data_IF_844443855869
#
_entry.id   IF_844443855869
#
_cell.length_a   1.000
_cell.length_b   1.000
_cell.length_c   1.000
_cell.angle_alpha   90.00
_cell.angle_beta   90.00
_cell.angle_gamma   90.00
#
_symmetry.space_group_name_H-M   'P 1'
#
loop_
_entity.id
_entity.type
_entity.pdbx_description
1 polymer ?
#
# COMPACT_ATOMS: atom_id res chain seq x y z
N UNK A 1 12.14 -7.70 20.61
CA UNK A 1 10.99 -8.21 20.13
C UNK A 1 10.17 -6.82 20.23
N UNK A 2 9.76 -6.28 19.65
CA UNK A 2 8.81 -4.95 19.36
C UNK A 2 7.46 -5.93 19.48
N UNK A 3 7.37 -5.38 20.36
CA UNK A 3 5.76 -6.57 21.05
C UNK A 3 4.34 -5.26 19.68
N UNK A 4 3.65 -6.21 19.76
CA UNK A 4 2.33 -5.52 18.55
C UNK A 4 1.48 -4.68 20.05
N UNK A 5 1.16 -3.64 19.88
CA UNK A 5 0.40 -2.73 21.04
C UNK A 5 -0.99 -3.80 21.62
N UNK A 6 -1.27 -3.63 23.03
CA UNK A 6 -1.69 -4.33 23.16
C UNK A 6 -3.25 -2.89 23.62
N UNK A 7 -4.03 -3.55 22.44
CA UNK A 7 -5.57 -2.45 22.39
C UNK A 7 -6.59 -3.54 22.60
N UNK A 8 -7.82 -3.07 23.15
CA UNK A 8 -9.15 -3.78 22.78
C UNK A 8 -9.07 -4.27 21.87
N UNK A 9 -9.57 -5.37 21.67
CA UNK A 9 -9.84 -6.37 20.80
C UNK A 9 -10.54 -6.01 19.56
N UNK A 10 -9.70 -5.18 18.41
CA UNK A 10 -10.63 -4.82 17.35
C UNK A 10 -11.26 -5.73 16.70
N UNK A 11 -13.21 -5.51 16.28
CA UNK A 11 -13.83 -6.32 15.73
C UNK A 11 -13.33 -6.84 14.45
N UNK A 12 -12.78 -8.17 14.06
CA UNK A 12 -12.25 -8.34 13.09
C UNK A 12 -13.50 -8.20 12.02
N UNK A 13 -13.17 -7.63 11.18
CA UNK A 13 -13.97 -6.95 10.16
C UNK A 13 -13.83 -7.71 8.56
N UNK A 14 -12.68 -8.82 8.41
CA UNK A 14 -12.57 -9.42 7.48
C UNK A 14 -13.49 -10.27 6.90
N UNK A 15 -14.56 -10.64 6.90
CA UNK A 15 -15.84 -10.93 6.41
C UNK A 15 -16.56 -9.66 5.56
N UNK A 16 -16.47 -9.01 6.27
CA UNK A 16 -16.42 -7.57 5.59
C UNK A 16 -16.04 -6.80 4.43
N UNK A 17 -14.06 -6.88 4.76
CA UNK A 17 -13.45 -7.18 3.95
C UNK A 17 -13.66 -7.77 2.62
N UNK A 18 -14.06 -8.94 2.63
CA UNK A 18 -13.93 -9.60 1.82
C UNK A 18 -15.14 -9.82 0.68
N UNK A 19 -16.36 -9.27 1.61
CA UNK A 19 -17.53 -8.99 1.06
C UNK A 19 -17.59 -8.06 -0.15
N UNK A 20 -16.65 -6.71 0.67
CA UNK A 20 -16.39 -5.40 -0.31
C UNK A 20 -15.48 -5.61 -1.38
N UNK A 21 -13.97 -6.66 -0.95
CA UNK A 21 -13.59 -6.89 -2.38
C UNK A 21 -14.62 -7.70 -3.49
N UNK A 22 -15.08 -8.17 -3.01
CA UNK A 22 -15.97 -9.49 -3.63
C UNK A 22 -16.65 -8.62 -4.61
N UNK A 23 -17.62 -7.03 -4.54
CA UNK A 23 -17.97 -6.19 -4.64
C UNK A 23 -17.78 -5.49 -5.65
N UNK A 24 -16.86 -5.50 -5.77
CA UNK A 24 -15.46 -4.70 -6.04
C UNK A 24 -15.59 -5.02 -7.60
N UNK A 25 -14.86 -4.18 -8.71
CA UNK A 25 -14.88 -4.20 -10.12
C UNK A 25 -12.95 -4.08 -10.34
N UNK A 26 -12.52 -4.50 -11.73
CA UNK A 26 -11.27 -4.12 -12.12
C UNK A 26 -11.11 -2.57 -12.34
N UNK A 27 -9.93 -2.07 -11.87
CA UNK A 27 -9.53 -1.01 -12.00
C UNK A 27 -9.92 -0.11 -13.69
N UNK A 28 -9.46 -0.95 -14.64
CA UNK A 28 -9.64 -0.40 -16.55
C UNK A 28 -11.37 0.14 -16.40
N UNK A 29 -10.94 1.23 -16.80
CA UNK A 29 -12.53 2.36 -17.26
C UNK A 29 -13.03 2.36 -15.80
N UNK A 30 -12.21 2.93 -14.69
CA UNK A 30 -12.88 3.64 -13.74
C UNK A 30 -12.36 4.71 -13.20
N UNK A 31 -12.59 5.53 -12.06
CA UNK A 31 -12.37 6.65 -11.14
C UNK A 31 -10.56 5.80 -10.43
N UNK A 32 -10.62 4.96 -10.46
CA UNK A 32 -9.03 4.34 -9.65
C UNK A 32 -7.90 4.32 -10.79
N UNK A 33 -8.55 4.28 -12.24
CA UNK A 33 -7.92 4.46 -13.34
C UNK A 33 -7.03 5.87 -13.11
N UNK A 34 -8.75 6.40 -13.70
CA UNK A 34 -8.13 8.17 -14.16
C UNK A 34 -6.75 8.56 -12.59
N UNK A 35 -7.67 8.09 -11.24
CA UNK A 35 -6.69 8.44 -10.52
C UNK A 35 -5.18 8.36 -10.52
N UNK A 36 -5.04 6.71 -10.99
CA UNK A 36 -3.26 6.06 -11.23
C UNK A 36 -2.40 6.79 -12.06
N UNK A 37 -3.48 6.86 -12.68
CA UNK A 37 -2.85 7.76 -14.70
C UNK A 37 -2.85 9.18 -13.98
N UNK A 38 -3.28 10.08 -12.98
CA UNK A 38 -2.90 11.47 -12.28
C UNK A 38 -2.08 11.75 -12.08
N UNK A 39 -1.44 10.20 -11.07
CA UNK A 39 -0.55 9.79 -10.67
C UNK A 39 1.22 9.22 -11.51
N UNK A 40 0.92 9.47 -12.48
CA UNK A 40 1.63 8.78 -13.37
C UNK A 40 1.60 7.40 -13.53
N UNK A 41 0.74 6.51 -13.06
CA UNK A 41 0.79 5.11 -13.17
C UNK A 41 0.50 4.65 -14.29
N UNK A 42 1.20 3.93 -15.46
CA UNK A 42 -0.09 3.40 -16.29
C UNK A 42 -0.24 1.52 -16.26
N UNK A 43 -0.80 1.48 -16.65
CA UNK A 43 -1.05 0.08 -16.67
C UNK A 43 -0.11 -0.92 -17.42
N UNK A 44 -0.18 -2.58 -16.86
CA UNK A 44 -0.92 -2.99 -16.58
C UNK A 44 -1.43 -2.74 -15.08
N UNK A 45 -2.33 -2.32 -14.55
CA UNK A 45 -2.79 -1.99 -12.85
C UNK A 45 -2.59 -3.79 -12.44
N UNK A 46 -2.04 -4.06 -11.13
CA UNK A 46 -2.07 -4.82 -10.07
C UNK A 46 -3.24 -5.41 -9.95
N UNK A 47 -3.49 -6.93 -9.95
CA UNK A 47 -4.59 -7.68 -9.86
C UNK A 47 -5.61 -7.31 -8.10
N UNK A 48 -4.54 -7.17 -7.34
CA UNK A 48 -4.55 -6.42 -5.60
C UNK A 48 -5.19 -5.44 -5.61
N UNK A 49 -5.46 -4.56 -6.79
CA UNK A 49 -6.26 -3.00 -6.90
C UNK A 49 -7.93 -3.23 -8.13
N UNK A 50 -8.66 -3.06 -7.28
CA UNK A 50 -10.11 -3.11 -7.58
C UNK A 50 -10.44 -1.71 -7.45
N UNK A 51 -12.16 -1.56 -8.03
CA UNK A 51 -12.57 -0.30 -7.81
C UNK A 51 -13.92 -0.82 -7.09
N UNK A 52 -14.27 0.26 -6.04
CA UNK A 52 -15.73 0.20 -5.73
C UNK A 52 -16.81 1.81 -6.01
N UNK A 53 -17.66 1.64 -7.08
CA UNK A 53 -18.64 3.09 -6.72
C UNK A 53 -19.25 3.62 -5.33
N UNK A 54 -19.44 2.40 -4.58
CA UNK A 54 -20.17 2.54 -3.48
C UNK A 54 -19.71 2.47 -2.41
N UNK A 55 -18.98 2.83 -1.68
CA UNK A 55 -18.67 2.24 -0.22
C UNK A 55 -18.86 3.00 0.92
N UNK A 56 -18.66 2.41 2.25
CA UNK A 56 -19.34 3.52 3.18
C UNK A 56 -17.72 3.62 3.82
N UNK A 57 -18.16 5.24 4.58
CA UNK A 57 -17.00 5.87 5.11
C UNK A 57 -17.83 6.10 6.26
N UNK A 58 -17.03 6.65 7.59
CA UNK A 58 -17.29 7.25 8.73
C UNK A 58 -18.83 6.36 9.48
N UNK A 59 -19.08 6.50 9.87
CA UNK A 59 -19.93 5.73 11.14
C UNK A 59 -21.15 6.97 11.49
N UNK A 60 -22.30 6.29 12.08
CA UNK A 60 -23.11 7.47 12.80
C UNK A 60 -23.58 8.29 11.58
N UNK A 61 -23.35 9.72 12.09
CA UNK A 61 -24.02 10.89 11.44
C UNK A 61 -22.68 11.17 10.56
N UNK A 62 -21.84 10.68 10.61
CA UNK A 62 -20.65 11.00 9.69
C UNK A 62 -20.46 9.80 8.64
N UNK A 63 -21.81 9.25 8.42
CA UNK A 63 -21.68 8.24 7.70
C UNK A 63 -21.97 8.85 6.25
N UNK A 64 -21.08 8.36 5.56
CA UNK A 64 -20.94 8.74 3.54
C UNK A 64 -21.02 7.06 2.71
N UNK A 65 -21.30 7.43 1.68
CA UNK A 65 -21.57 6.70 0.98
C UNK A 65 -20.47 7.26 -0.52
N UNK A 66 -19.60 6.58 -0.77
CA UNK A 66 -18.50 7.42 -1.78
C UNK A 66 -17.52 5.97 -2.31
N UNK A 67 -17.48 6.76 -3.57
CA UNK A 67 -16.39 5.96 -4.34
C UNK A 67 -15.10 5.68 -4.34
N UNK A 68 -14.71 4.54 -4.25
CA UNK A 68 -12.97 4.25 -3.74
C UNK A 68 -12.33 3.16 -4.33
N UNK A 69 -10.55 3.38 -4.55
CA UNK A 69 -10.03 2.29 -5.45
C UNK A 69 -9.57 1.51 -4.20
N UNK A 70 -9.76 0.18 -3.63
CA UNK A 70 -9.68 -0.82 -2.64
C UNK A 70 -8.66 -1.58 -3.09
N UNK A 71 -7.54 -1.52 -2.50
CA UNK A 71 -6.58 -2.32 -2.56
C UNK A 71 -7.06 -4.02 -1.45
N UNK A 72 -6.71 -5.20 -2.10
CA UNK A 72 -6.51 -6.36 -1.22
C UNK A 72 -5.08 -6.07 -0.16
N UNK A 73 -5.12 -6.89 1.07
CA UNK A 73 -4.27 -6.86 2.26
C UNK A 73 -3.99 -8.13 2.23
N UNK A 74 -3.39 -9.04 2.18
CA UNK A 74 -2.88 -10.24 2.33
C UNK A 74 -1.92 -10.63 2.71
N UNK A 75 -2.15 -12.36 3.13
CA UNK A 75 -1.03 -12.79 4.05
C UNK A 75 -1.06 -14.49 2.76
N UNK A 76 -0.38 -15.54 3.77
CA UNK A 76 -0.52 -16.57 2.78
C UNK A 76 -1.44 -17.20 3.09
N UNK A 77 -2.46 -17.10 3.94
CA UNK A 77 -3.78 -17.59 3.96
C UNK A 77 -4.90 -17.04 3.17
N UNK A 78 -4.90 -15.56 2.48
CA UNK A 78 -5.67 -15.31 1.26
C UNK A 78 -5.68 -13.53 2.25
N UNK A 79 -6.85 -13.23 1.30
CA UNK A 79 -7.72 -11.79 1.83
C UNK A 79 -8.07 -11.47 3.52
N UNK A 80 -6.84 -10.65 4.00
CA UNK A 80 -7.46 -10.44 5.82
C UNK A 80 -8.14 -9.00 5.46
N UNK A 81 -7.91 -8.05 4.98
CA UNK A 81 -8.74 -6.87 4.88
C UNK A 81 -8.36 -6.37 3.73
N UNK A 82 -9.13 -5.04 3.97
CA UNK A 82 -8.62 -3.94 2.62
C UNK A 82 -8.02 -2.87 2.89
N UNK A 83 -7.80 -2.04 2.21
CA UNK A 83 -7.19 -0.85 2.30
C UNK A 83 -8.57 0.04 1.20
N UNK A 84 -9.17 1.43 1.17
CA UNK A 84 -9.79 1.80 0.71
C UNK A 84 -9.55 3.29 0.74
N UNK A 85 -8.38 3.70 -0.91
CA UNK A 85 -8.57 5.28 -0.99
C UNK A 85 -9.62 5.49 -1.71
N UNK A 86 -10.00 6.54 -0.46
CA UNK A 86 -11.74 7.42 -0.77
C UNK A 86 -11.42 8.41 -2.32
N UNK A 87 -12.17 8.45 -3.60
CA UNK A 87 -11.61 9.33 -4.53
C UNK A 87 -12.91 10.59 -4.55
N UNK A 88 -12.43 11.42 -4.83
CA UNK A 88 -13.46 12.84 -5.42
C UNK A 88 -14.05 12.63 -6.77
N UNK A 89 -15.46 12.43 -7.23
CA UNK A 89 -15.63 11.78 -8.29
C UNK A 89 -15.36 12.98 -9.19
N UNK A 90 -15.19 14.67 -8.63
CA UNK A 90 -15.13 15.40 -9.71
C UNK A 90 -13.69 15.93 -10.22
N UNK A 91 -12.79 15.46 -8.93
CA UNK A 91 -11.36 15.81 -9.00
C UNK A 91 -10.69 14.04 -8.56
N UNK A 92 -10.07 13.57 -9.34
CA UNK A 92 -9.27 12.36 -8.43
C UNK A 92 -8.14 12.54 -7.72
N UNK A 93 -7.87 13.78 -7.94
CA UNK A 93 -6.36 14.28 -6.70
C UNK A 93 -6.86 15.19 -5.51
N UNK A 94 -7.80 15.49 -5.72
CA UNK A 94 -8.61 16.17 -4.61
C UNK A 94 -8.66 14.99 -3.33
N UNK A 95 -8.17 15.52 -2.04
CA UNK A 95 -9.08 14.50 -0.93
C UNK A 95 -10.18 14.91 -0.33
N UNK A 96 -11.25 13.98 -0.58
CA UNK A 96 -12.37 14.41 -0.52
C UNK A 96 -12.36 14.17 0.99
N UNK A 97 -11.67 13.46 1.99
CA UNK A 97 -12.02 13.61 3.29
C UNK A 97 -10.00 13.69 3.86
N UNK A 98 -10.05 14.21 5.24
CA UNK A 98 -8.55 14.75 5.52
C UNK A 98 -7.46 13.42 5.18
N UNK A 99 -8.35 12.08 5.68
CA UNK A 99 -7.30 11.51 5.59
C UNK A 99 -7.77 9.56 4.47
N UNK A 100 -7.58 9.80 3.13
CA UNK A 100 -8.47 9.36 2.20
C UNK A 100 -8.04 7.70 2.45
N UNK A 101 -7.12 7.11 3.17
CA UNK A 101 -6.60 5.89 2.94
C UNK A 101 -7.00 5.51 4.43
N UNK A 102 -8.02 4.46 4.48
CA UNK A 102 -8.57 3.93 5.49
C UNK A 102 -8.52 2.20 5.15
N UNK A 103 -8.04 1.46 6.24
CA UNK A 103 -7.88 0.13 6.19
C UNK A 103 -9.45 -0.42 7.22
N UNK A 104 -10.13 -1.79 6.54
CA UNK A 104 -11.40 -2.39 6.63
C UNK A 104 -10.77 -3.54 7.39
N UNK A 105 -10.95 -4.37 8.29
CA UNK A 105 -10.22 -5.61 8.48
C UNK A 105 -9.01 -5.44 9.44
N UNK A 106 -8.37 -6.35 9.96
CA UNK A 106 -7.25 -6.72 10.69
C UNK A 106 -6.13 -7.11 10.16
N UNK A 107 -4.99 -5.69 9.64
CA UNK A 107 -4.08 -6.34 8.70
C UNK A 107 -2.58 -6.97 9.00
N UNK A 108 -2.34 -7.03 10.82
CA UNK A 108 -1.51 -7.72 11.24
C UNK A 108 -0.10 -7.74 10.50
N UNK A 109 0.13 -8.68 10.13
CA UNK A 109 1.50 -9.12 8.91
C UNK A 109 1.50 -9.09 7.73
N UNK A 110 0.17 -9.16 7.07
CA UNK A 110 -0.16 -9.10 5.67
C UNK A 110 0.39 -7.31 4.85
N UNK A 111 0.15 -7.68 3.69
CA UNK A 111 0.59 -6.56 2.87
C UNK A 111 -0.37 -6.67 1.30
N UNK A 112 -0.13 -5.07 1.05
CA UNK A 112 -0.54 -5.03 -0.66
C UNK A 112 -0.07 -6.07 -1.22
N UNK A 113 0.23 -6.88 -1.82
CA UNK A 113 1.14 -7.85 -2.81
C UNK A 113 0.66 -7.25 -4.54
N UNK A 114 1.25 -5.57 -4.46
CA UNK A 114 0.98 -5.95 -6.08
C UNK A 114 1.47 -6.35 -7.16
N UNK A 115 2.80 -7.20 -7.03
CA UNK A 115 3.23 -8.08 -7.34
C UNK A 115 3.79 -9.36 -7.12
N UNK A 116 4.22 -10.53 -7.46
CA UNK A 116 4.40 -11.79 -6.85
C UNK A 116 6.35 -10.81 -6.77
N UNK A 117 6.61 -11.89 -5.00
CA UNK A 117 7.31 -11.63 -5.00
C UNK A 117 8.86 -12.47 -5.89
N UNK A 118 9.50 -11.88 -5.67
CA UNK A 118 10.68 -12.71 -6.40
C UNK A 118 11.55 -13.55 -5.03
N UNK A 119 12.87 -13.81 -5.50
CA UNK A 119 14.41 -13.99 -4.55
C UNK A 119 14.68 -11.78 -4.38
N UNK A 120 13.97 -10.94 -4.89
CA UNK A 120 13.98 -9.87 -4.55
C UNK A 120 12.32 -9.39 -4.33
N UNK A 121 12.21 -8.31 -3.45
CA UNK A 121 11.36 -7.92 -2.79
C UNK A 121 11.08 -6.11 -2.44
N UNK A 122 10.55 -5.50 -3.31
CA UNK A 122 10.45 -4.00 -2.97
C UNK A 122 8.98 -3.71 -1.55
N UNK A 123 9.38 -2.52 -0.82
CA UNK A 123 8.68 -2.68 0.54
C UNK A 123 8.38 -1.37 0.51
N UNK A 124 7.15 -0.53 0.38
CA UNK A 124 6.68 0.69 -0.22
C UNK A 124 5.70 1.14 1.58
N UNK A 125 5.69 2.21 1.81
CA UNK A 125 4.66 2.94 2.26
C UNK A 125 3.12 3.05 1.78
N UNK A 126 3.27 3.50 0.55
CA UNK A 126 2.25 3.70 -0.46
C UNK A 126 1.88 2.95 -1.52
N UNK A 127 0.51 2.63 -1.77
CA UNK A 127 0.45 2.10 -3.33
C UNK A 127 0.77 2.53 -4.49
N UNK A 128 0.81 4.10 -4.29
CA UNK A 128 1.32 4.89 -5.29
C UNK A 128 3.26 5.05 -5.52
N UNK A 129 3.69 4.92 -4.15
CA UNK A 129 5.13 4.57 -4.16
C UNK A 129 5.70 3.18 -4.65
N UNK A 130 4.29 2.13 -3.92
CA UNK A 130 5.31 0.71 -4.49
C UNK A 130 4.76 0.17 -6.18
N UNK A 131 4.16 1.17 -6.46
CA UNK A 131 3.67 1.20 -8.12
C UNK A 131 4.69 1.69 -8.71
N UNK A 132 5.15 3.30 -8.43
CA UNK A 132 6.48 3.89 -9.01
C UNK A 132 7.77 2.93 -8.66
N UNK A 133 7.86 2.80 -7.94
CA UNK A 133 9.33 1.50 -7.95
C UNK A 133 9.22 0.60 -8.90
N UNK A 134 8.00 -0.16 -8.41
CA UNK A 134 7.89 -1.44 -9.70
C UNK A 134 7.94 -0.89 -11.33
N UNK A 135 7.46 0.76 -11.50
CA UNK A 135 7.86 1.27 -12.91
C UNK A 135 9.10 1.73 -13.56
N UNK A 136 9.64 2.42 -12.01
CA UNK A 136 10.80 3.11 -12.49
C UNK A 136 12.10 1.89 -12.11
N UNK A 137 12.21 0.88 -10.94
CA UNK A 137 13.23 -0.05 -11.22
C UNK A 137 13.04 -1.45 -11.38
N UNK A 138 11.59 -1.68 -11.91
CA UNK A 138 11.31 -3.03 -12.37
C UNK A 138 11.20 -3.88 -10.79
N UNK A 139 11.42 -3.70 -9.99
CA UNK A 139 11.65 -4.34 -8.61
C UNK A 139 10.37 -4.85 -8.36
N UNK A 140 9.70 -5.81 -8.05
CA UNK A 140 8.39 -6.52 -7.58
C UNK A 140 8.55 -5.79 -6.02
N UNK A 141 7.23 -4.91 -5.97
CA UNK A 141 7.00 -3.91 -4.51
C UNK A 141 5.92 -4.10 -4.37
N UNK A 142 5.96 -4.37 -2.46
CA UNK A 142 4.52 -4.74 -1.75
C UNK A 142 4.60 -3.27 -1.09
N UNK A 143 2.68 -2.54 -0.90
CA UNK A 143 3.00 -1.68 -0.31
C UNK A 143 2.47 -1.83 0.83
N UNK A 144 2.91 -1.37 2.34
CA UNK A 144 2.66 -1.71 3.50
C UNK A 144 1.06 -0.89 4.46
N UNK A 145 0.85 0.76 3.65
CA UNK A 145 -0.10 1.63 4.23
C UNK A 145 0.55 1.71 5.39
N UNK A 146 1.35 2.26 6.16
CA UNK A 146 2.61 2.81 7.21
C UNK A 146 3.93 1.83 7.48
N UNK A 147 4.65 3.28 7.54
CA UNK A 147 5.93 2.59 7.76
C UNK A 147 6.05 2.07 9.14
N UNK A 148 5.81 1.87 9.86
CA UNK A 148 5.39 1.12 10.82
C UNK A 148 5.75 -0.61 10.97
N UNK A 149 4.72 -0.79 9.63
CA UNK A 149 4.75 -1.84 9.28
C UNK A 149 5.97 -3.11 9.17
N UNK A 150 6.88 -2.01 8.54
CA UNK A 150 8.19 -2.66 7.78
C UNK A 150 8.51 -3.80 9.19
N UNK A 151 8.41 -3.74 10.36
CA UNK A 151 9.12 -4.59 11.17
C UNK A 151 7.95 -5.75 11.44
N UNK A 152 7.05 -6.11 10.89
CA UNK A 152 6.26 -6.89 11.30
C UNK A 152 5.40 -7.56 10.06
N UNK A 153 5.86 -7.13 8.70
CA UNK A 153 5.07 -7.65 7.17
C UNK A 153 6.11 -9.03 7.22
N UNK A 154 5.38 -10.08 6.40
CA UNK A 154 5.63 -11.23 6.62
C UNK A 154 6.04 -11.19 5.19
N UNK A 155 7.23 -12.05 5.30
CA UNK A 155 8.33 -11.73 4.06
C UNK A 155 8.12 -13.26 3.57
N UNK A 156 8.64 -13.23 2.39
CA UNK A 156 8.25 -14.98 2.23
C UNK A 156 9.86 -15.61 1.98
N UNK A 157 10.16 -16.85 2.16
CA UNK A 157 11.01 -17.20 2.41
C UNK A 157 11.99 -17.38 1.28
N UNK A 158 11.59 -17.53 0.22
CA UNK A 158 12.49 -17.20 -1.18
C UNK A 158 13.31 -15.97 -1.26
N UNK A 159 12.55 -14.69 -0.31
CA UNK A 159 13.59 -13.42 -0.61
C UNK A 159 14.34 -13.66 0.23
N UNK A 160 15.62 -13.58 -0.72
CA UNK A 160 17.28 -12.56 -0.61
C UNK A 160 17.85 -11.35 -0.12
N UNK A 161 17.01 -10.21 -0.85
CA UNK A 161 17.23 -8.99 -0.96
C UNK A 161 15.73 -8.65 -0.71
N UNK A 162 15.84 -7.60 0.27
CA UNK A 162 14.60 -6.55 0.64
C UNK A 162 15.27 -4.88 0.24
N UNK A 163 14.41 -4.22 -0.31
CA UNK A 163 14.86 -2.94 -0.89
C UNK A 163 13.37 -2.51 -0.18
N UNK A 164 13.82 -1.20 0.89
CA UNK A 164 13.02 -0.28 0.72
C UNK A 164 12.78 0.90 0.55
N UNK A 165 12.08 1.07 -0.30
CA UNK A 165 11.45 2.89 -0.67
C UNK A 165 10.94 3.20 -0.09
N UNK A 166 11.80 4.17 1.22
CA UNK A 166 10.88 4.73 2.07
C UNK A 166 10.98 6.63 1.34
N UNK A 167 10.18 7.10 2.14
CA UNK A 167 10.26 8.49 2.22
C UNK A 167 11.29 9.18 2.84
N UNK A 168 11.65 10.43 2.30
CA UNK A 168 12.33 11.13 3.18
C UNK A 168 12.79 11.65 4.94
N UNK A 169 13.18 11.36 5.99
CA UNK A 169 13.25 12.16 6.87
C UNK A 169 13.82 10.81 8.13
N UNK A 170 14.50 11.95 9.33
CA UNK A 170 14.19 10.86 10.15
C UNK A 170 13.68 10.15 10.83
N UNK A 171 12.16 10.23 10.82
CA UNK A 171 11.29 9.36 11.32
C UNK A 171 10.83 7.81 10.71
N UNK A 172 11.30 8.08 9.40
CA UNK A 172 11.77 6.83 8.43
C UNK A 172 13.28 6.17 8.78
N UNK A 173 13.81 6.85 8.44
CA UNK A 173 14.86 6.36 9.10
C UNK A 173 14.99 5.27 10.61
N UNK A 174 14.20 6.28 11.77
CA UNK A 174 14.37 5.41 13.05
C UNK A 174 13.50 3.96 12.60
N UNK A 175 12.18 4.49 12.06
CA UNK A 175 11.76 2.82 11.94
C UNK A 175 12.14 1.67 10.68
N UNK A 176 13.24 2.31 10.09
CA UNK A 176 13.61 1.13 9.14
C UNK A 176 14.78 0.50 10.09
N UNK A 177 15.58 1.26 11.23
CA UNK A 177 16.50 0.86 12.18
C UNK A 177 15.95 -0.10 13.04
N UNK A 178 14.28 0.34 13.72
CA UNK A 178 13.83 -0.63 14.47
C UNK A 178 13.45 -1.86 13.77
N UNK A 179 13.34 -2.12 12.08
CA UNK A 179 12.83 -3.44 11.66
C UNK A 179 13.89 -3.97 10.94
N UNK A 180 15.16 -3.52 11.16
CA UNK A 180 16.60 -4.03 10.76
C UNK A 180 16.48 -5.35 11.00
N UNK A 181 16.20 -5.32 12.27
CA UNK A 181 16.51 -7.21 12.66
C UNK A 181 15.63 -8.38 11.85
N UNK A 182 14.09 -7.79 11.53
CA UNK A 182 13.08 -8.25 11.21
C UNK A 182 13.37 -8.21 9.46
N UNK A 183 13.89 -7.16 8.94
CA UNK A 183 14.25 -7.04 7.15
C UNK A 183 15.37 -8.27 6.62
N UNK A 184 16.54 -7.80 8.07
CA UNK A 184 17.42 -9.17 7.26
C UNK A 184 17.71 -10.65 7.89
N UNK A 185 16.67 -10.79 8.81
CA UNK A 185 16.76 -12.34 9.08
C UNK A 185 16.49 -13.04 8.25
N UNK A 186 17.23 -14.23 8.49
CA UNK A 186 17.34 -15.79 7.61
C UNK A 186 18.38 -15.51 6.47
N UNK A 187 19.47 -14.27 6.82
CA UNK A 187 20.30 -13.91 5.83
C UNK A 187 20.24 -12.86 4.80
N UNK A 188 19.24 -12.46 4.41
CA UNK A 188 18.89 -10.82 3.50
C UNK A 188 19.46 -10.32 3.59
N UNK A 189 19.74 -9.28 2.82
CA UNK A 189 20.38 -8.46 1.84
C UNK A 189 19.06 -7.32 2.17
N UNK A 190 19.48 -5.94 3.48
CA UNK A 190 18.65 -5.22 3.21
C UNK A 190 19.47 -3.93 2.21
N UNK A 191 18.77 -3.25 1.36
CA UNK A 191 18.81 -2.17 0.92
C UNK A 191 17.77 -0.88 0.80
N UNK A 192 18.44 0.24 1.00
CA UNK A 192 17.51 1.03 1.55
C UNK A 192 17.53 2.32 0.28
N UNK A 193 16.54 2.51 -0.03
CA UNK A 193 16.30 3.62 -1.37
C UNK A 193 15.07 4.76 -1.02
N UNK A 194 15.87 5.62 -1.00
CA UNK A 194 15.33 7.32 -0.51
C UNK A 194 15.42 8.19 -1.94
N UNK A 195 14.39 8.95 -1.96
CA UNK A 195 14.35 9.74 -3.35
C UNK A 195 15.46 10.84 -2.97
N UNK A 196 16.38 11.31 -3.93
CA UNK A 196 17.71 12.20 -3.68
C UNK A 196 16.72 13.70 -3.86
N UNK A 197 15.46 14.03 -4.59
CA UNK A 197 15.10 15.69 -4.08
C UNK A 197 13.82 15.88 -3.55
N UNK A 198 13.03 14.68 -3.55
CA UNK A 198 11.81 14.65 -3.52
C UNK A 198 11.04 13.82 -2.20
N UNK A 199 9.89 14.01 -1.50
CA UNK A 199 9.57 13.60 -0.23
C UNK A 199 9.39 11.73 -0.38
N UNK A 200 8.74 11.72 -1.63
CA UNK A 200 8.26 10.58 -1.35
C UNK A 200 8.44 9.91 -2.82
N UNK A 201 8.74 8.58 -3.13
CA UNK A 201 8.84 7.89 -4.86
C UNK A 201 7.89 8.11 -5.93
N UNK A 202 6.60 8.48 -5.70
CA UNK A 202 5.63 8.58 -6.41
C UNK A 202 6.00 10.40 -7.38
N UNK A 203 5.91 11.18 -6.24
CA UNK A 203 6.53 12.37 -7.12
C UNK A 203 8.24 12.77 -7.55
N UNK A 204 8.80 11.72 -7.15
CA UNK A 204 10.16 11.66 -8.01
C UNK A 204 9.95 10.67 -9.09
N UNK A 205 9.17 9.67 -9.31
CA UNK A 205 8.94 9.47 -10.45
C UNK A 205 7.83 10.13 -11.69
N UNK A 206 6.65 10.78 -11.32
CA UNK A 206 6.35 11.64 -11.84
C UNK A 206 7.27 12.84 -12.01
N UNK A 207 8.10 13.33 -11.82
CA UNK A 207 9.16 14.37 -12.09
C UNK A 207 10.01 13.56 -13.54
N UNK A 208 10.58 12.49 -12.90
CA UNK A 208 11.59 11.61 -14.06
C UNK A 208 10.52 11.49 -15.47
N UNK A 209 9.21 10.87 -15.47
CA UNK A 209 8.65 10.64 -16.65
C UNK A 209 8.28 12.26 -17.24
N UNK A 210 8.33 13.27 -16.95
CA UNK A 210 8.87 14.95 -17.64
C UNK A 210 9.56 15.33 -17.84
N UNK A 211 10.66 14.71 -17.53
CA UNK A 211 11.96 15.14 -18.11
C UNK A 211 12.98 13.55 -19.03
N UNK A 212 12.27 12.93 -18.95
CA UNK A 212 12.45 11.81 -20.14
C UNK A 212 11.54 12.14 -21.37
#
# INVERSE_FOLDING_TARGET
AVAMPEGKPKRDMGALALRLWNASVPVAGTLAEAYLVARGLSAPYPKALRFNPATIFGSGADRRVMPAMIAAVENDLGLVAVQRTFLDPVDVLRKPIPKPKVALGLVGTAAIRLASATDELGLAEGIEDALSATQWFGTPTWALGGVERLAFVAIPEKVRRVIVYGDRGRAADRLLEKARDHLTANGRELISRVPEDHDDWNDAWRAHQRSA
#
